data_IF_734609226550
#
_entry.id   IF_734609226550
#
_cell.length_a   1.000
_cell.length_b   1.000
_cell.length_c   1.000
_cell.angle_alpha   90.00
_cell.angle_beta   90.00
_cell.angle_gamma   90.00
#
_symmetry.space_group_name_H-M   'P 1'
#
loop_
_entity.id
_entity.type
_entity.pdbx_description
1 polymer ?
#
# COMPACT_ATOMS: atom_id res chain seq x y z
N UNK A 1 5.36 -39.51 31.43
CA UNK A 1 4.40 -38.93 31.13
C UNK A 1 4.56 -38.85 29.88
N UNK A 2 3.51 -39.27 28.42
CA UNK A 2 3.56 -39.54 27.28
C UNK A 2 2.55 -38.23 27.11
N UNK A 3 3.01 -37.03 26.41
CA UNK A 3 1.74 -35.99 25.89
C UNK A 3 1.51 -36.92 24.49
N UNK A 4 0.98 -37.39 24.52
CA UNK A 4 0.07 -37.80 23.11
C UNK A 4 -0.42 -36.53 22.52
N UNK A 5 0.61 -35.90 21.33
CA UNK A 5 0.31 -35.37 20.33
C UNK A 5 -0.53 -35.61 19.40
N UNK A 6 -1.68 -34.79 19.79
CA UNK A 6 -3.36 -34.73 19.25
C UNK A 6 -3.08 -34.42 17.57
N UNK A 7 -2.74 -35.40 16.89
CA UNK A 7 -2.77 -35.56 15.29
C UNK A 7 -4.27 -35.06 14.61
N UNK A 8 -5.11 -34.55 15.02
CA UNK A 8 -5.98 -34.16 14.43
C UNK A 8 -6.05 -32.51 14.57
N UNK A 9 -5.37 -32.13 14.41
CA UNK A 9 -5.38 -30.54 14.13
C UNK A 9 -5.10 -30.51 12.54
N UNK A 10 -6.26 -29.65 11.43
CA UNK A 10 -5.27 -29.62 10.41
C UNK A 10 -4.54 -28.76 9.92
N UNK A 11 -3.68 -28.95 9.27
CA UNK A 11 -2.52 -28.06 9.39
C UNK A 11 -2.80 -26.60 8.90
N UNK A 12 -2.55 -25.51 10.51
CA UNK A 12 -2.86 -24.43 10.17
C UNK A 12 -2.48 -23.62 8.56
N UNK A 13 -3.36 -22.65 8.37
CA UNK A 13 -2.51 -21.82 7.05
C UNK A 13 -1.39 -21.23 7.71
N UNK A 14 -0.80 -20.55 6.61
CA UNK A 14 0.48 -19.46 7.10
C UNK A 14 -0.59 -17.99 6.46
N UNK A 15 0.51 -17.19 7.08
CA UNK A 15 -0.33 -15.54 6.93
C UNK A 15 1.27 -14.93 7.30
N UNK A 16 1.67 -14.41 5.74
CA UNK A 16 3.01 -13.84 5.85
C UNK A 16 2.30 -12.28 5.63
N UNK A 17 2.69 -11.43 6.30
CA UNK A 17 2.23 -9.91 6.63
C UNK A 17 3.18 -8.94 5.97
N UNK A 18 3.46 -7.87 5.44
CA UNK A 18 4.36 -7.07 5.01
C UNK A 18 3.52 -5.99 5.04
N UNK A 19 4.32 -4.78 6.39
CA UNK A 19 3.92 -3.84 6.50
C UNK A 19 3.96 -2.98 5.46
N UNK A 20 3.34 -1.43 5.97
CA UNK A 20 3.93 -0.38 4.86
C UNK A 20 5.41 0.68 5.46
N UNK A 21 4.90 1.54 4.68
CA UNK A 21 5.95 2.54 4.75
C UNK A 21 5.97 3.63 5.71
N UNK A 22 7.24 4.54 6.50
CA UNK A 22 6.63 5.39 7.83
C UNK A 22 7.21 4.50 9.03
N UNK A 23 7.47 3.73 9.09
CA UNK A 23 7.73 2.80 10.51
C UNK A 23 8.97 2.20 11.16
N UNK A 24 9.45 2.60 11.96
CA UNK A 24 10.37 2.28 12.26
C UNK A 24 10.32 0.87 13.01
N UNK A 25 11.63 0.29 13.05
CA UNK A 25 11.50 -1.07 13.68
C UNK A 25 10.96 -1.17 14.91
N UNK A 26 10.88 -0.75 15.66
CA UNK A 26 10.49 -0.94 16.73
C UNK A 26 8.50 -0.66 16.23
N UNK A 27 7.98 0.14 15.98
CA UNK A 27 7.04 0.19 15.72
C UNK A 27 6.31 -1.06 15.02
N UNK A 28 7.19 -1.10 14.17
CA UNK A 28 6.92 -2.67 13.14
C UNK A 28 6.95 -3.90 14.11
N UNK A 29 7.86 -4.12 14.62
CA UNK A 29 7.78 -5.04 15.78
C UNK A 29 6.29 -5.15 16.63
N UNK A 30 6.34 -3.79 17.47
CA UNK A 30 5.17 -3.75 18.16
C UNK A 30 3.99 -4.14 17.42
N UNK A 31 3.72 -3.82 16.33
CA UNK A 31 2.75 -4.31 15.48
C UNK A 31 2.33 -5.59 15.13
N UNK A 32 3.48 -6.27 14.93
CA UNK A 32 3.39 -7.76 14.82
C UNK A 32 3.12 -8.61 16.20
N UNK A 33 3.62 -7.80 17.66
CA UNK A 33 3.22 -8.37 18.60
C UNK A 33 1.81 -8.55 18.85
N UNK A 34 1.37 -7.17 18.67
CA UNK A 34 -0.54 -6.58 18.92
C UNK A 34 -1.17 -7.47 17.78
N UNK A 35 -0.68 -7.98 16.51
CA UNK A 35 -1.49 -8.69 15.55
C UNK A 35 -1.16 -10.34 15.70
N UNK A 36 -0.10 -10.75 16.15
CA UNK A 36 0.44 -12.11 15.89
C UNK A 36 -0.64 -13.00 16.97
N UNK A 37 -1.39 -12.56 17.89
CA UNK A 37 -2.24 -13.33 18.95
C UNK A 37 -3.60 -13.51 17.69
N UNK A 38 -4.30 -12.24 17.63
CA UNK A 38 -5.04 -12.06 16.74
C UNK A 38 -5.09 -13.42 15.26
N UNK A 39 -4.20 -12.96 14.68
CA UNK A 39 -3.80 -14.08 13.56
C UNK A 39 -3.93 -15.59 14.01
N UNK A 40 -3.08 -15.72 15.07
CA UNK A 40 -3.33 -16.71 15.60
C UNK A 40 -4.62 -17.76 16.00
N UNK A 41 -5.02 -16.69 16.47
CA UNK A 41 -6.20 -17.37 17.09
C UNK A 41 -7.48 -17.20 15.74
N UNK A 42 -7.06 -16.96 14.50
CA UNK A 42 -7.66 -16.87 13.48
C UNK A 42 -7.16 -18.34 12.62
N UNK A 43 -6.88 -19.16 13.29
CA UNK A 43 -6.20 -20.41 12.29
C UNK A 43 -4.92 -20.14 11.77
N UNK A 44 -4.31 -19.11 11.92
CA UNK A 44 -3.11 -18.94 10.58
C UNK A 44 -1.57 -19.02 11.75
N UNK A 45 -0.49 -19.33 10.82
CA UNK A 45 1.16 -19.04 11.42
C UNK A 45 1.44 -17.78 11.09
N UNK A 46 1.81 -16.92 11.82
CA UNK A 46 1.70 -15.32 11.41
C UNK A 46 3.27 -15.58 11.48
N UNK A 47 3.68 -14.90 10.04
CA UNK A 47 5.41 -14.38 9.57
C UNK A 47 4.83 -12.89 9.36
N UNK A 48 5.87 -12.15 10.29
CA UNK A 48 5.84 -10.50 9.77
C UNK A 48 7.24 -10.36 8.99
N UNK A 49 7.30 -9.94 7.72
CA UNK A 49 8.42 -9.40 7.00
C UNK A 49 8.52 -7.81 7.63
N UNK A 50 9.68 -7.46 8.62
CA UNK A 50 9.57 -5.89 8.79
C UNK A 50 10.90 -5.78 8.31
N UNK A 51 11.27 -4.09 8.26
CA UNK A 51 12.28 -3.11 7.82
C UNK A 51 12.23 -1.87 8.46
N UNK A 52 13.38 -1.24 8.45
CA UNK A 52 13.14 -0.17 8.21
C UNK A 52 12.93 1.42 7.52
N UNK A 53 11.92 1.65 7.21
CA UNK A 53 10.92 2.56 6.23
C UNK A 53 10.27 3.78 6.87
N UNK A 54 10.77 4.28 7.82
CA UNK A 54 10.76 5.35 8.40
C UNK A 54 11.30 6.44 7.78
N UNK A 55 10.72 7.88 6.90
CA UNK A 55 11.15 9.09 5.93
C UNK A 55 12.13 9.90 6.26
N UNK A 56 12.07 10.39 7.71
CA UNK A 56 13.33 11.19 8.53
C UNK A 56 14.54 10.25 8.39
N UNK A 57 14.50 9.06 8.66
CA UNK A 57 15.63 8.26 8.65
C UNK A 57 16.80 7.88 6.86
N UNK A 58 15.28 7.71 6.42
CA UNK A 58 15.23 7.53 4.95
C UNK A 58 16.22 9.03 4.31
N UNK A 59 15.77 10.14 4.77
CA UNK A 59 15.93 11.51 3.79
C UNK A 59 17.31 11.66 4.93
N UNK A 60 17.75 11.08 5.86
CA UNK A 60 19.07 11.31 6.71
C UNK A 60 19.63 10.24 5.87
N UNK A 61 19.36 8.85 5.59
CA UNK A 61 20.32 8.36 4.82
C UNK A 61 21.02 8.81 3.42
N UNK A 62 19.68 9.29 2.64
CA UNK A 62 19.89 10.50 1.30
C UNK A 62 21.03 11.34 1.74
N UNK A 63 21.36 11.78 2.64
CA UNK A 63 21.94 13.40 2.99
C UNK A 63 23.51 12.81 3.56
N UNK A 64 23.04 12.07 4.11
CA UNK A 64 24.97 11.36 4.67
C UNK A 64 25.34 10.15 3.89
N UNK A 65 24.85 8.99 3.53
CA UNK A 65 25.36 7.60 3.29
C UNK A 65 24.91 6.78 2.05
N UNK A 66 23.96 7.28 1.22
CA UNK A 66 23.30 6.73 -0.07
C UNK A 66 23.59 7.46 -1.10
N UNK A 67 24.33 7.55 -1.95
CA UNK A 67 24.24 7.86 -3.62
C UNK A 67 24.12 6.77 -4.88
N UNK A 68 23.08 7.38 -5.18
CA UNK A 68 22.50 6.48 -6.66
C UNK A 68 23.01 4.49 -6.42
N UNK A 69 22.05 4.06 -5.67
CA UNK A 69 22.41 2.57 -5.07
C UNK A 69 23.33 2.13 -4.44
N UNK A 70 24.70 3.14 -4.44
CA UNK A 70 25.84 3.14 -3.67
C UNK A 70 25.93 3.94 -2.07
N UNK A 71 26.36 2.97 -1.15
CA UNK A 71 26.37 3.12 -0.02
C UNK A 71 27.65 4.48 0.15
N UNK A 72 27.93 5.67 0.26
CA UNK A 72 29.19 6.53 0.46
C UNK A 72 29.90 6.22 1.83
N UNK A 73 30.84 6.26 2.21
CA UNK A 73 31.48 5.94 3.35
C UNK A 73 32.32 7.01 3.64
N UNK A 74 32.69 7.72 4.81
CA UNK A 74 34.05 8.59 4.80
C UNK A 74 33.84 9.67 4.71
N UNK A 75 34.81 10.72 4.59
CA UNK A 75 34.43 12.31 4.52
C UNK A 75 33.49 12.87 3.28
N UNK A 76 33.87 12.28 1.70
CA UNK A 76 32.93 12.58 0.78
C UNK A 76 31.59 12.28 1.39
N UNK A 77 31.31 11.47 2.29
CA UNK A 77 29.49 11.40 2.60
C UNK A 77 29.39 12.66 3.17
N UNK A 78 29.99 12.74 4.23
CA UNK A 78 29.47 14.14 4.87
C UNK A 78 30.05 15.62 4.22
N UNK A 79 31.13 15.68 3.17
CA UNK A 79 31.01 16.93 2.23
C UNK A 79 30.02 17.10 2.03
N UNK A 80 29.62 16.58 1.13
CA UNK A 80 27.98 15.95 -0.02
C UNK A 80 27.10 16.53 0.46
N UNK A 81 27.08 16.57 2.07
CA UNK A 81 25.14 16.69 2.68
C UNK A 81 25.00 17.84 2.64
N UNK A 82 25.83 19.16 2.62
CA UNK A 82 25.02 20.05 2.44
C UNK A 82 24.88 20.29 0.89
N UNK A 83 25.58 20.04 -0.15
CA UNK A 83 24.88 20.35 -1.58
C UNK A 83 23.85 19.78 -1.69
N UNK A 84 23.98 18.25 -1.78
CA UNK A 84 22.96 17.81 -1.41
C UNK A 84 21.44 18.20 -1.11
N UNK A 85 21.57 18.80 0.46
CA UNK A 85 20.56 19.68 0.60
C UNK A 85 19.81 20.94 0.05
N UNK A 86 21.28 21.65 -0.59
CA UNK A 86 20.90 23.10 -1.40
C UNK A 86 20.06 22.23 -2.23
N UNK A 87 20.60 21.46 -3.24
CA UNK A 87 20.11 20.50 -4.19
C UNK A 87 18.28 20.21 -4.11
N UNK A 88 18.24 19.79 -3.00
CA UNK A 88 16.79 19.67 -2.26
C UNK A 88 16.09 20.56 -2.21
N UNK A 89 16.65 21.53 -1.73
CA UNK A 89 16.03 22.99 -1.59
C UNK A 89 15.51 23.68 -2.50
N UNK A 90 16.47 23.85 -3.62
CA UNK A 90 16.27 24.44 -4.81
C UNK A 90 15.29 23.56 -5.59
N UNK A 91 15.39 22.18 -5.70
CA UNK A 91 14.13 21.27 -5.98
C UNK A 91 12.66 22.20 -5.75
N UNK A 92 12.61 21.81 -4.37
CA UNK A 92 11.31 22.44 -3.65
C UNK A 92 10.68 23.57 -3.90
N UNK A 93 11.88 25.16 -4.42
CA UNK A 93 11.46 25.93 -4.77
C UNK A 93 11.45 26.07 -5.94
N UNK A 94 12.07 25.80 -6.70
CA UNK A 94 11.60 25.84 -8.28
C UNK A 94 10.34 24.92 -8.97
N UNK A 95 9.66 24.05 -8.20
CA UNK A 95 8.27 23.18 -8.23
C UNK A 95 7.45 23.54 -7.34
N UNK A 96 7.71 24.43 -6.70
CA UNK A 96 6.93 25.42 -5.96
C UNK A 96 5.85 25.65 -6.47
N UNK A 97 5.54 26.80 -7.43
CA UNK A 97 4.68 27.21 -8.58
C UNK A 97 3.61 26.03 -8.95
N UNK A 98 4.07 25.19 -9.65
CA UNK A 98 3.61 24.41 -10.38
C UNK A 98 2.69 23.25 -8.90
N UNK A 99 2.93 22.80 -7.88
CA UNK A 99 2.46 22.05 -7.07
C UNK A 99 1.67 22.91 -6.66
N UNK A 100 1.45 24.68 -6.23
CA UNK A 100 0.46 25.64 -5.88
C UNK A 100 -0.39 25.10 -7.19
N UNK A 101 -0.52 25.44 -8.02
CA UNK A 101 -1.63 25.18 -8.55
C UNK A 101 -2.32 23.92 -8.76
N UNK A 102 -1.41 22.72 -8.84
CA UNK A 102 -2.35 21.72 -8.84
C UNK A 102 -2.81 21.11 -8.02
N UNK A 103 -2.84 21.60 -6.08
CA UNK A 103 -3.30 21.47 -4.87
C UNK A 103 -4.17 22.67 -5.04
N UNK A 104 -4.41 23.68 -5.13
CA UNK A 104 -5.01 24.78 -5.60
C UNK A 104 -6.14 23.91 -5.94
N UNK A 105 -6.28 23.09 -7.65
CA UNK A 105 -7.48 22.87 -8.43
C UNK A 105 -7.52 21.31 -7.53
N UNK A 106 -7.15 20.52 -6.75
CA UNK A 106 -7.47 19.48 -6.26
C UNK A 106 -7.93 20.00 -4.56
N UNK A 107 -7.89 20.96 -4.12
CA UNK A 107 -8.44 21.15 -3.20
C UNK A 107 -9.89 22.17 -3.83
N UNK A 108 -9.75 22.62 -4.54
CA UNK A 108 -11.39 23.35 -5.40
C UNK A 108 -12.40 21.80 -5.98
N UNK A 109 -11.58 21.01 -6.33
CA UNK A 109 -12.38 20.32 -6.41
C UNK A 109 -12.89 19.07 -5.26
N UNK A 110 -12.14 19.16 -3.85
CA UNK A 110 -12.42 18.48 -2.87
C UNK A 110 -13.47 19.79 -1.77
N UNK A 111 -13.27 20.76 -2.43
CA UNK A 111 -14.99 21.56 -1.74
C UNK A 111 -16.07 21.28 -2.49
N UNK A 112 -16.08 20.92 -3.74
CA UNK A 112 -17.20 21.10 -4.97
C UNK A 112 -17.50 20.23 -5.47
N UNK A 113 -17.09 18.90 -5.28
CA UNK A 113 -17.57 17.85 -6.20
C UNK A 113 -16.82 16.72 -5.41
N UNK A 114 -17.40 15.68 -5.66
CA UNK A 114 -17.56 14.01 -4.94
C UNK A 114 -16.77 13.46 -6.18
N UNK A 115 -15.00 13.11 -5.56
CA UNK A 115 -14.40 12.43 -6.75
C UNK A 115 -14.86 11.48 -7.38
N UNK A 116 -15.50 10.31 -6.33
CA UNK A 116 -16.11 8.92 -6.60
C UNK A 116 -16.97 8.94 -8.24
N UNK A 117 -18.08 10.15 -8.10
CA UNK A 117 -18.80 9.84 -9.33
C UNK A 117 -18.43 9.82 -10.43
N UNK A 118 -17.42 10.74 -11.22
CA UNK A 118 -16.90 10.44 -12.42
C UNK A 118 -16.26 9.08 -12.82
N UNK A 119 -15.56 8.71 -11.91
CA UNK A 119 -15.40 7.65 -11.87
C UNK A 119 -15.89 6.22 -12.26
N UNK A 120 -17.04 6.58 -11.20
CA UNK A 120 -18.01 5.39 -11.47
C UNK A 120 -19.18 5.41 -12.83
N UNK A 121 -19.06 6.79 -12.87
CA UNK A 121 -19.66 6.67 -14.49
C UNK A 121 -18.75 6.08 -15.34
N UNK A 122 -17.50 6.11 -15.55
CA UNK A 122 -16.59 5.52 -16.36
C UNK A 122 -16.66 3.94 -16.12
N UNK A 123 -16.53 3.72 -14.72
CA UNK A 123 -16.88 2.44 -14.70
C UNK A 123 -17.74 1.20 -15.03
N UNK A 124 -19.37 2.46 -14.87
CA UNK A 124 -20.49 1.50 -15.55
C UNK A 124 -20.33 1.52 -16.50
N UNK A 125 -20.15 2.18 -17.72
CA UNK A 125 -20.02 2.22 -18.92
C UNK A 125 -18.91 0.96 -19.70
N UNK A 126 -18.00 1.08 -18.57
CA UNK A 126 -16.51 -0.46 -19.05
C UNK A 126 -17.54 -1.17 -18.55
N UNK A 127 -17.84 -1.79 -17.17
CA UNK A 127 -18.68 -2.66 -16.73
C UNK A 127 -19.66 -3.14 -17.90
N UNK A 128 -20.65 -1.78 -17.97
CA UNK A 128 -21.31 -2.32 -19.59
C UNK A 128 -21.19 -3.26 -20.62
N UNK A 129 -19.06 -2.65 -21.12
CA UNK A 129 -19.07 -3.25 -22.02
C UNK A 129 -18.54 -4.75 -22.00
N UNK A 130 -18.35 -4.91 -20.67
CA UNK A 130 -18.14 -6.30 -19.83
C UNK A 130 -18.86 -7.30 -20.21
N UNK A 131 -19.03 -7.99 -21.33
CA UNK A 131 -20.25 -8.90 -21.80
C UNK A 131 -20.52 -10.66 -21.43
N UNK A 132 -19.76 -10.79 -20.20
CA UNK A 132 -19.46 -11.97 -19.62
C UNK A 132 -19.76 -11.76 -18.35
N UNK A 133 -20.28 -12.90 -17.26
CA UNK A 133 -20.56 -12.89 -15.90
C UNK A 133 -19.56 -12.94 -14.93
N UNK A 134 -18.11 -13.47 -15.56
CA UNK A 134 -16.68 -13.63 -14.83
C UNK A 134 -16.25 -12.44 -14.56
N UNK A 135 -17.45 -10.99 -14.13
CA UNK A 135 -16.64 -10.05 -13.78
C UNK A 135 -15.77 -9.72 -12.87
N UNK A 136 -14.59 -8.78 -12.91
CA UNK A 136 -13.97 -8.08 -11.71
C UNK A 136 -15.36 -7.74 -10.34
N UNK A 137 -14.85 -8.46 -9.36
CA UNK A 137 -16.07 -8.26 -7.88
C UNK A 137 -15.74 -6.67 -7.66
N UNK A 138 -16.11 -5.78 -7.89
CA UNK A 138 -16.74 -4.22 -7.72
C UNK A 138 -16.98 -4.09 -6.06
N UNK A 139 -16.83 -3.11 -5.22
CA UNK A 139 -17.70 -2.61 -3.83
C UNK A 139 -16.93 -0.93 -3.60
N UNK A 140 -17.82 -0.29 -3.83
CA UNK A 140 -17.39 1.02 -2.81
C UNK A 140 -18.53 1.51 -1.97
N UNK A 141 -18.05 1.49 -0.53
CA UNK A 141 -18.60 2.12 0.53
C UNK A 141 -19.50 3.53 0.66
N UNK A 142 -20.02 3.79 1.25
CA UNK A 142 -20.41 5.25 1.12
C UNK A 142 -19.85 6.63 1.85
N UNK A 143 -19.30 7.39 1.29
CA UNK A 143 -19.02 8.70 2.05
C UNK A 143 -19.84 9.61 2.37
N UNK A 144 -19.38 9.23 4.21
CA UNK A 144 -20.71 10.16 4.58
C UNK A 144 -20.10 11.33 5.60
N UNK A 145 -19.41 11.89 5.46
CA UNK A 145 -18.93 13.52 6.45
C UNK A 145 -19.23 14.20 7.44
N UNK A 146 -19.26 13.79 8.56
CA UNK A 146 -20.06 13.89 9.91
C UNK A 146 -19.85 15.57 9.55
N UNK A 147 -20.65 16.59 10.86
CA UNK A 147 -20.23 18.11 10.92
C UNK A 147 -19.64 18.68 11.73
N UNK A 148 -18.48 17.30 12.41
CA UNK A 148 -17.62 17.97 12.85
C UNK A 148 -16.58 17.68 11.78
N UNK A 149 -16.75 16.97 11.34
CA UNK A 149 -15.23 16.63 9.86
C UNK A 149 -15.71 18.14 9.22
N UNK A 150 -16.80 18.26 8.91
CA UNK A 150 -16.95 19.66 7.91
C UNK A 150 -16.50 20.37 8.77
N UNK A 151 -16.65 21.04 9.81
CA UNK A 151 -15.96 21.66 11.08
C UNK A 151 -14.54 21.80 10.68
N UNK A 152 -13.53 20.57 11.30
CA UNK A 152 -11.97 20.62 10.97
C UNK A 152 -11.83 20.98 9.43
N UNK A 153 -12.73 20.67 8.40
CA UNK A 153 -12.17 21.42 6.83
C UNK A 153 -12.36 22.54 7.39
N UNK A 154 -12.85 23.46 7.54
CA UNK A 154 -13.45 24.78 7.66
C UNK A 154 -12.05 25.52 8.96
N UNK A 155 -11.94 24.86 9.60
CA UNK A 155 -10.58 25.14 10.89
C UNK A 155 -9.52 24.94 10.22
N UNK A 156 -9.02 24.18 9.03
CA UNK A 156 -7.65 24.08 8.21
C UNK A 156 -7.89 25.36 7.02
N UNK A 157 -8.74 25.96 6.94
CA UNK A 157 -8.82 26.96 6.04
C UNK A 157 -7.57 28.48 6.47
N UNK A 158 -7.48 28.67 7.34
CA UNK A 158 -6.60 29.55 8.09
C UNK A 158 -5.27 29.31 7.82
N UNK A 159 -5.20 28.06 7.55
CA UNK A 159 -3.22 27.03 7.67
C UNK A 159 -3.61 26.83 5.76
N UNK A 160 -4.21 27.42 5.45
CA UNK A 160 -3.75 27.26 3.69
C UNK A 160 -2.64 27.76 2.84
N UNK A 161 -2.57 29.50 3.29
CA UNK A 161 -0.97 30.20 2.93
C UNK A 161 0.01 29.31 3.20
N UNK A 162 0.57 28.92 4.81
CA UNK A 162 1.32 28.50 5.28
C UNK A 162 1.27 26.91 4.64
N UNK A 163 0.06 26.49 4.31
CA UNK A 163 0.50 24.52 3.86
C UNK A 163 0.85 25.50 2.28
N UNK A 164 0.59 25.87 1.69
CA UNK A 164 1.15 26.74 0.51
C UNK A 164 2.36 27.08 0.08
N UNK A 165 2.83 27.96 1.39
CA UNK A 165 4.41 28.98 1.12
C UNK A 165 5.14 27.24 1.84
N UNK A 166 4.71 26.59 2.94
CA UNK A 166 5.89 26.15 3.40
C UNK A 166 5.73 24.54 3.59
N UNK A 167 4.66 24.11 3.18
CA UNK A 167 3.85 22.57 3.46
C UNK A 167 4.57 22.29 2.24
N UNK A 168 4.23 22.68 1.15
CA UNK A 168 4.43 21.89 -0.10
C UNK A 168 6.10 21.94 -0.75
N UNK A 169 6.69 23.06 -0.54
CA UNK A 169 7.85 22.85 -0.82
C UNK A 169 9.16 21.97 0.27
N UNK A 170 8.50 22.01 1.60
CA UNK A 170 9.20 21.06 2.52
C UNK A 170 8.90 19.50 2.50
N UNK A 171 7.38 19.47 1.83
CA UNK A 171 7.50 18.04 1.51
C UNK A 171 8.18 17.57 0.38
N UNK A 172 8.09 18.36 -1.13
CA UNK A 172 8.92 18.33 -2.01
C UNK A 172 10.65 17.94 -1.83
N UNK A 173 11.09 19.05 -0.76
CA UNK A 173 12.49 18.49 -0.41
C UNK A 173 13.11 17.58 0.27
N UNK A 174 12.62 17.30 1.26
CA UNK A 174 12.36 15.86 2.12
C UNK A 174 11.80 14.86 1.39
N UNK A 175 10.66 14.94 0.75
CA UNK A 175 10.15 13.26 0.79
C UNK A 175 10.24 12.88 -0.77
N UNK A 176 11.00 13.43 -1.58
CA UNK A 176 11.01 12.75 -2.76
C UNK A 176 12.21 12.43 -2.63
N UNK A 177 13.51 12.48 -2.17
CA UNK A 177 14.48 12.18 -1.56
C UNK A 177 14.78 11.15 -0.20
N UNK A 178 13.63 11.30 0.56
CA UNK A 178 13.27 10.26 1.35
C UNK A 178 12.79 8.81 0.38
N UNK A 179 11.54 8.86 -0.50
CA UNK A 179 10.76 8.05 -0.64
C UNK A 179 11.58 7.22 -1.63
N UNK A 180 12.42 7.65 -2.16
CA UNK A 180 13.18 7.41 -3.47
C UNK A 180 14.53 5.92 -2.37
N UNK A 181 15.34 6.28 -1.18
CA UNK A 181 15.79 5.96 -0.41
C UNK A 181 14.61 5.13 0.45
N UNK A 182 13.43 5.54 0.78
CA UNK A 182 12.33 3.64 1.18
C UNK A 182 12.21 2.57 0.35
N UNK A 183 12.12 3.21 -1.03
CA UNK A 183 12.06 2.30 -2.20
C UNK A 183 12.89 1.78 -2.54
N UNK A 184 14.86 2.07 -2.11
CA UNK A 184 15.70 1.42 -2.33
C UNK A 184 15.35 0.54 -1.06
N UNK A 185 14.94 0.45 0.04
CA UNK A 185 15.34 0.06 1.18
C UNK A 185 14.16 -1.58 0.90
N UNK A 186 13.20 -1.52 0.27
CA UNK A 186 12.36 -2.84 -0.06
C UNK A 186 12.74 -3.23 -0.92
N UNK A 187 13.88 -2.77 -1.82
CA UNK A 187 14.45 -3.98 -2.85
C UNK A 187 15.56 -4.78 -1.84
N UNK A 188 16.29 -3.80 -1.06
CA UNK A 188 17.44 -4.78 -0.32
C UNK A 188 17.06 -5.52 0.73
N UNK A 189 15.71 -5.98 1.18
CA UNK A 189 15.03 -7.24 1.74
C UNK A 189 15.44 -7.75 1.03
N UNK A 190 15.75 -7.89 -0.19
CA UNK A 190 16.01 -9.41 -1.08
C UNK A 190 17.24 -9.48 -1.46
N UNK A 191 17.75 -8.21 -1.83
CA UNK A 191 19.94 -8.31 -1.71
C UNK A 191 19.89 -7.01 -1.13
N UNK A 192 21.67 -7.47 -0.79
CA UNK A 192 21.81 -6.77 0.63
C UNK A 192 22.94 -5.98 -0.50
N UNK A 193 23.60 -4.78 0.00
CA UNK A 193 24.45 -3.93 -0.83
C UNK A 193 25.39 -4.67 -1.15
N UNK A 194 25.97 -5.27 -0.17
CA UNK A 194 27.36 -6.02 -0.22
C UNK A 194 27.57 -7.00 -1.77
N UNK A 195 26.28 -7.26 -1.82
CA UNK A 195 26.35 -7.84 -2.77
C UNK A 195 27.16 -7.68 -4.34
N UNK A 196 26.93 -6.81 -4.45
CA UNK A 196 26.94 -6.14 -5.69
C UNK A 196 28.78 -5.09 -5.13
N UNK A 197 29.18 -5.16 -4.02
CA UNK A 197 30.52 -4.78 -3.77
C UNK A 197 31.68 -5.09 -4.25
N UNK A 198 31.16 -6.78 -3.54
CA UNK A 198 32.22 -7.95 -4.30
C UNK A 198 33.08 -7.77 -5.45
N UNK A 199 34.32 -7.73 -6.04
CA UNK A 199 34.75 -7.51 -6.90
C UNK A 199 35.19 -8.72 -7.27
N UNK A 200 35.87 -9.68 -6.40
CA UNK A 200 36.35 -10.78 -6.71
C UNK A 200 35.41 -12.16 -6.55
N UNK A 201 34.15 -12.11 -7.14
CA UNK A 201 33.14 -12.92 -8.20
C UNK A 201 33.91 -13.08 -9.30
N UNK A 202 34.12 -14.75 -9.47
CA UNK A 202 34.83 -15.39 -10.62
C UNK A 202 33.10 -15.66 -11.32
N UNK A 203 32.81 -14.63 -12.65
CA UNK A 203 32.42 -15.02 -13.32
C UNK A 203 31.89 -16.19 -13.79
N UNK A 204 31.04 -16.67 -12.97
CA UNK A 204 30.13 -18.43 -13.59
C UNK A 204 28.89 -17.55 -14.11
N UNK A 205 28.52 -18.69 -14.92
CA UNK A 205 27.25 -18.92 -15.55
C UNK A 205 26.05 -18.62 -14.64
N UNK A 206 26.40 -19.12 -13.33
CA UNK A 206 25.10 -19.68 -12.83
C UNK A 206 24.85 -18.18 -11.88
N UNK A 207 23.27 -18.10 -12.03
CA UNK A 207 22.17 -16.61 -11.57
C UNK A 207 22.62 -17.45 -10.11
N UNK A 208 22.91 -16.18 -9.34
CA UNK A 208 22.90 -16.52 -7.60
C UNK A 208 21.88 -15.72 -6.96
N UNK A 209 21.29 -16.54 -5.88
CA UNK A 209 19.56 -16.02 -5.59
C UNK A 209 20.66 -14.72 -4.24
N UNK A 210 18.97 -14.22 -4.46
CA UNK A 210 19.18 -13.00 -3.15
C UNK A 210 19.73 -13.56 -1.93
N UNK A 211 20.88 -12.59 -1.09
CA UNK A 211 21.23 -12.79 -0.11
C UNK A 211 20.55 -11.92 1.52
N UNK A 212 19.30 -11.48 0.66
CA UNK A 212 18.50 -10.53 2.10
C UNK A 212 17.77 -11.07 2.54
N UNK A 213 17.28 -10.51 3.65
CA UNK A 213 16.71 -11.94 4.94
C UNK A 213 15.55 -12.17 4.33
N UNK A 214 14.54 -11.06 3.36
CA UNK A 214 13.15 -11.81 2.69
C UNK A 214 13.52 -13.15 1.76
N UNK A 215 14.62 -12.85 1.11
CA UNK A 215 15.12 -13.90 0.08
C UNK A 215 15.52 -15.68 0.77
N UNK A 216 16.34 -15.37 1.64
CA UNK A 216 16.72 -16.53 3.01
C UNK A 216 15.76 -16.98 3.69
N UNK A 217 14.68 -16.09 3.99
CA UNK A 217 13.10 -16.71 4.72
C UNK A 217 12.03 -17.29 3.51
N UNK A 218 11.94 -16.52 2.20
CA UNK A 218 11.35 -17.09 1.17
C UNK A 218 12.11 -18.65 0.29
N UNK A 219 13.53 -18.36 0.17
CA UNK A 219 13.73 -19.70 0.12
C UNK A 219 13.31 -21.14 0.98
N UNK A 220 13.72 -20.66 2.14
CA UNK A 220 13.52 -21.13 3.23
C UNK A 220 12.58 -21.72 3.36
N UNK A 221 11.27 -21.00 3.03
CA UNK A 221 10.04 -21.35 3.16
C UNK A 221 9.17 -22.38 1.86
N UNK A 222 10.30 -21.99 1.04
CA UNK A 222 9.17 -22.80 -0.40
C UNK A 222 9.89 -24.41 0.00
N UNK A 223 11.06 -24.62 0.43
CA UNK A 223 11.80 -25.92 0.78
C UNK A 223 10.46 -26.55 1.47
N UNK A 224 10.03 -25.95 2.47
CA UNK A 224 9.30 -26.39 3.70
C UNK A 224 7.90 -26.52 2.73
N UNK A 225 7.41 -26.14 2.28
CA UNK A 225 5.92 -25.79 1.00
C UNK A 225 6.05 -27.04 -0.06
N UNK A 226 6.82 -27.36 -0.38
CA UNK A 226 7.38 -28.26 -1.12
C UNK A 226 7.27 -29.60 -0.65
N UNK A 227 7.81 -29.58 0.69
CA UNK A 227 7.35 -31.07 0.99
C UNK A 227 5.60 -31.43 1.66
N UNK A 228 5.16 -30.27 2.19
CA UNK A 228 3.54 -29.57 2.87
C UNK A 228 2.65 -28.89 1.96
N UNK A 229 2.19 -29.98 0.64
CA UNK A 229 1.48 -28.94 -0.32
C UNK A 229 -0.12 -28.20 0.27
N UNK A 230 -0.28 -29.28 1.30
CA UNK A 230 -1.43 -29.15 1.54
C UNK A 230 -2.00 -27.43 2.61
N UNK A 231 -0.47 -26.59 3.03
CA UNK A 231 -0.91 -25.93 3.79
C UNK A 231 -1.62 -24.39 2.47
N UNK A 232 -1.91 -23.81 3.18
CA UNK A 232 -2.79 -22.52 2.77
C UNK A 232 -1.77 -21.13 3.14
N UNK A 233 -1.69 -20.50 2.11
CA UNK A 233 -0.82 -19.39 2.24
C UNK A 233 -1.34 -18.19 1.80
N UNK A 234 -1.58 -17.44 2.67
CA UNK A 234 -2.31 -15.78 2.55
C UNK A 234 -0.95 -14.65 2.86
N UNK A 235 -0.75 -14.09 1.63
CA UNK A 235 -0.06 -12.65 1.89
C UNK A 235 -1.28 -11.54 1.86
N UNK A 236 -0.64 -10.54 2.72
CA UNK A 236 -0.88 -9.41 3.10
C UNK A 236 -0.24 -8.35 3.08
N UNK A 237 -0.46 -7.52 1.89
CA UNK A 237 0.25 -6.16 1.95
C UNK A 237 0.02 -4.83 2.25
N UNK A 238 0.46 -4.57 3.01
CA UNK A 238 -0.07 -2.82 3.36
C UNK A 238 0.86 -1.63 2.80
N UNK A 239 0.21 -0.54 1.89
CA UNK A 239 1.27 0.49 1.76
C UNK A 239 2.68 -0.45 0.41
N UNK A 240 3.57 0.17 1.16
CA UNK A 240 5.13 -0.65 0.66
C UNK A 240 5.35 -1.81 0.54
N UNK A 241 4.13 -2.48 1.77
CA UNK A 241 4.38 -4.00 1.56
C UNK A 241 4.10 -5.02 0.31
N UNK A 242 2.97 -3.92 -0.18
CA UNK A 242 2.56 -4.47 -1.71
C UNK A 242 3.88 -4.40 -2.38
N UNK A 243 4.82 -3.74 -2.98
CA UNK A 243 6.31 -3.36 -3.69
C UNK A 243 6.84 -4.96 -3.35
N UNK A 244 7.45 -5.48 -2.02
CA UNK A 244 7.70 -6.08 -1.10
C UNK A 244 6.62 -7.75 -1.86
N UNK A 245 5.70 -7.82 -1.72
CA UNK A 245 4.86 -9.20 -1.97
C UNK A 245 5.10 -8.55 -3.58
N UNK A 246 4.65 -8.01 -4.79
CA UNK A 246 5.10 -8.15 -5.87
C UNK A 246 6.80 -8.82 -5.79
N UNK A 247 7.87 -8.56 -5.45
CA UNK A 247 9.09 -9.52 -5.50
C UNK A 247 8.91 -10.12 -5.16
N UNK A 248 8.20 -11.09 -3.84
CA UNK A 248 7.62 -11.95 -3.55
C UNK A 248 7.41 -12.89 -4.69
N UNK A 249 6.12 -12.31 -5.29
CA UNK A 249 5.62 -13.37 -5.93
C UNK A 249 6.61 -13.71 -7.24
N UNK A 250 7.03 -12.56 -7.98
CA UNK A 250 7.81 -12.54 -9.17
C UNK A 250 9.03 -13.80 -8.92
N UNK A 251 10.10 -13.76 -8.09
CA UNK A 251 10.52 -14.55 -7.23
C UNK A 251 10.88 -16.24 -7.05
N UNK A 252 9.06 -16.22 -6.45
CA UNK A 252 8.68 -17.38 -5.35
C UNK A 252 7.52 -17.22 -6.17
N UNK A 253 7.37 -17.69 -8.09
CA UNK A 253 6.04 -18.22 -8.32
C UNK A 253 5.96 -19.68 -8.07
N UNK A 254 6.37 -20.91 -7.75
CA UNK A 254 6.05 -21.98 -7.50
C UNK A 254 5.49 -22.43 -5.98
N UNK A 255 5.55 -21.08 -5.53
CA UNK A 255 5.03 -21.22 -3.99
C UNK A 255 2.99 -21.14 -4.25
N UNK A 256 2.54 -21.76 -4.07
CA UNK A 256 0.83 -21.27 -4.13
C UNK A 256 0.13 -20.71 -3.12
N UNK A 257 0.07 -19.67 -3.51
CA UNK A 257 -0.87 -18.57 -2.55
C UNK A 257 -2.34 -18.70 -3.18
N UNK A 258 -2.55 -18.98 -1.68
CA UNK A 258 -4.64 -19.29 -1.90
C UNK A 258 -5.23 -17.56 -1.93
N UNK A 259 -4.76 -16.63 -1.21
CA UNK A 259 -4.99 -15.53 -1.42
C UNK A 259 -4.12 -14.11 -1.40
N UNK A 260 -4.36 -13.26 -1.55
CA UNK A 260 -2.97 -11.96 -2.19
C UNK A 260 -3.88 -10.79 -1.74
N UNK A 261 -3.62 -10.26 -0.98
CA UNK A 261 -4.48 -9.10 -0.28
C UNK A 261 -3.52 -8.06 -0.34
N UNK A 262 -4.01 -6.75 -0.53
CA UNK A 262 -3.11 -5.76 -0.44
C UNK A 262 -4.07 -4.23 -0.83
N UNK A 263 -3.69 -3.79 0.65
CA UNK A 263 -4.06 -2.81 1.49
C UNK A 263 -3.79 -1.23 1.11
N UNK A 264 -4.03 -0.52 0.76
CA UNK A 264 -3.68 0.68 0.15
C UNK A 264 -2.30 0.80 -0.15
N UNK A 265 -2.07 -0.04 -1.21
CA UNK A 265 -0.92 -0.90 -2.33
C UNK A 265 0.05 0.73 -2.76
N UNK A 266 1.07 0.93 -1.97
CA UNK A 266 1.82 2.15 -2.89
C UNK A 266 2.57 1.71 -3.78
N UNK A 267 2.52 0.43 -4.62
CA UNK A 267 3.27 0.26 -5.50
C UNK A 267 2.63 0.59 -6.79
N UNK A 268 3.15 0.85 -7.99
CA UNK A 268 2.46 1.13 -9.01
C UNK A 268 1.62 -0.07 -9.73
N UNK A 269 0.74 0.38 -10.50
CA UNK A 269 -0.35 -0.09 -11.41
C UNK A 269 0.08 -1.36 -12.06
N UNK A 270 1.38 -0.80 -12.53
CA UNK A 270 2.29 -1.75 -13.37
C UNK A 270 2.77 -2.67 -12.83
N UNK A 271 3.66 -2.50 -11.52
CA UNK A 271 4.05 -3.46 -10.45
C UNK A 271 2.87 -4.57 -10.05
N UNK A 272 2.10 -3.80 -9.47
CA UNK A 272 1.07 -4.93 -9.79
C UNK A 272 0.73 -5.76 -10.59
N UNK A 273 0.49 -5.38 -11.99
CA UNK A 273 -0.62 -6.31 -12.65
C UNK A 273 1.04 -7.10 -13.55
N UNK A 274 1.89 -6.79 -13.61
CA UNK A 274 3.16 -7.54 -14.58
C UNK A 274 3.62 -8.91 -12.89
N UNK A 275 3.31 -8.30 -11.87
CA UNK A 275 3.34 -9.62 -11.08
C UNK A 275 2.50 -10.06 -10.70
N UNK A 276 1.27 -9.87 -10.18
CA UNK A 276 -0.02 -10.39 -9.52
C UNK A 276 -0.43 -11.30 -10.94
N UNK A 277 -0.97 -10.30 -12.42
CA UNK A 277 -1.76 -10.89 -12.99
C UNK A 277 -1.12 -12.53 -13.78
N UNK A 278 0.36 -12.67 -14.27
CA UNK A 278 0.57 -13.39 -14.37
C UNK A 278 0.88 -14.81 -13.63
N UNK A 279 0.95 -14.27 -12.16
CA UNK A 279 0.25 -15.34 -11.03
C UNK A 279 -1.12 -16.04 -11.25
N UNK A 280 -1.63 -14.88 -11.24
CA UNK A 280 -3.30 -15.65 -10.64
C UNK A 280 -3.53 -16.54 -12.48
N UNK A 281 -3.27 -16.09 -13.58
CA UNK A 281 -3.04 -16.55 -15.03
C UNK A 281 -2.52 -18.65 -14.74
N UNK A 282 -1.29 -18.36 -13.87
CA UNK A 282 -0.86 -20.06 -13.98
C UNK A 282 -1.57 -20.41 -12.45
N UNK A 283 -2.51 -19.74 -11.34
CA UNK A 283 -2.87 -20.59 -10.57
C UNK A 283 -4.43 -20.26 -10.48
N UNK A 284 -5.52 -20.45 -10.95
CA UNK A 284 -6.59 -20.54 -11.18
C UNK A 284 -7.88 -20.25 -10.06
N UNK A 285 -7.03 -20.94 -8.63
CA UNK A 285 -8.02 -21.49 -7.29
C UNK A 285 -7.11 -19.93 -6.67
N UNK A 286 -5.74 -19.29 -7.20
CA UNK A 286 -5.42 -17.98 -6.11
C UNK A 286 -6.70 -16.92 -6.15
N UNK A 287 -7.28 -15.95 -4.90
CA UNK A 287 -7.70 -14.83 -5.17
C UNK A 287 -6.97 -13.57 -4.81
N UNK A 288 -7.23 -12.80 -5.54
CA UNK A 288 -6.72 -11.37 -5.38
C UNK A 288 -7.69 -10.22 -4.74
N UNK A 289 -7.30 -9.64 -3.66
CA UNK A 289 -8.03 -8.23 -2.96
C UNK A 289 -6.92 -7.22 -2.88
N UNK A 290 -7.59 -5.89 -3.64
CA UNK A 290 -6.89 -4.73 -3.54
C UNK A 290 -8.55 -3.83 -2.64
N UNK A 291 -7.52 -3.42 -1.42
CA UNK A 291 -7.94 -2.21 -1.07
C UNK A 291 -7.88 -1.41 -0.50
N UNK A 292 -8.78 -0.44 -1.02
CA UNK A 292 -8.62 1.12 -1.25
C UNK A 292 -9.48 2.07 0.27
N UNK A 293 -9.13 3.07 0.47
CA UNK A 293 -10.12 4.16 1.08
C UNK A 293 -11.06 4.42 -0.06
N UNK A 294 -11.95 5.14 0.48
CA UNK A 294 -12.96 5.94 -0.46
C UNK A 294 -12.20 7.25 -1.13
N UNK A 295 -12.30 7.39 -2.52
CA UNK A 295 -11.52 8.69 -2.62
C UNK A 295 -11.34 9.43 -1.75
N UNK A 296 -12.78 10.50 -1.88
CA UNK A 296 -12.79 11.33 -1.09
C UNK A 296 -12.17 11.38 0.55
N UNK A 297 -11.84 10.13 1.20
CA UNK A 297 -11.32 10.11 2.43
C UNK A 297 -9.71 10.24 2.32
N UNK A 298 -9.53 9.34 1.05
CA UNK A 298 -8.25 9.15 0.37
C UNK A 298 -7.78 10.84 0.30
N UNK A 299 -8.07 11.84 -0.55
CA UNK A 299 -7.94 12.94 -0.91
C UNK A 299 -8.10 13.92 0.33
N UNK A 300 -8.82 13.41 1.27
CA UNK A 300 -8.74 14.27 2.27
C UNK A 300 -8.26 14.01 3.34
N UNK A 301 -7.45 13.05 3.92
CA UNK A 301 -6.52 12.57 4.84
C UNK A 301 -5.73 13.91 4.95
N UNK A 302 -5.37 13.79 6.05
CA UNK A 302 -3.89 14.70 6.96
C UNK A 302 -2.98 13.35 7.28
N UNK A 303 -1.79 13.37 6.79
CA UNK A 303 -1.07 12.37 6.41
C UNK A 303 -0.37 12.43 8.04
N UNK A 304 -0.12 13.82 8.85
CA UNK A 304 0.15 14.57 10.13
C UNK A 304 -0.73 14.99 10.53
N UNK A 305 -1.67 15.07 11.06
CA UNK A 305 -2.62 15.66 11.56
C UNK A 305 -2.66 16.59 12.68
N UNK A 306 -1.40 16.22 12.90
CA UNK A 306 -1.05 17.89 13.96
C UNK A 306 -0.06 18.62 13.25
N UNK A 307 0.20 18.60 11.89
CA UNK A 307 0.85 19.18 11.34
C UNK A 307 0.37 20.17 9.96
N UNK A 308 -0.61 20.89 10.56
CA UNK A 308 -1.91 21.75 9.37
C UNK A 308 -1.03 22.11 8.36
N UNK A 309 0.26 22.72 8.31
CA UNK A 309 0.85 22.96 7.05
C UNK A 309 1.28 22.16 6.26
N UNK A 310 1.81 20.58 5.77
CA UNK A 310 1.50 19.29 4.97
C UNK A 310 0.53 19.60 4.27
N UNK A 311 0.90 18.78 3.17
CA UNK A 311 -0.77 18.93 1.75
C UNK A 311 -1.75 17.57 2.68
N UNK A 312 -2.88 17.88 1.97
CA UNK A 312 -4.02 17.19 2.27
C UNK A 312 -3.79 15.96 1.21
N UNK A 313 -4.06 15.02 1.46
CA UNK A 313 -4.31 13.77 1.20
C UNK A 313 -3.86 12.82 1.65
N UNK A 314 -4.23 11.49 1.53
CA UNK A 314 -3.42 10.68 1.98
C UNK A 314 -1.81 10.17 1.61
N UNK A 315 -0.56 9.77 2.22
CA UNK A 315 0.67 8.99 1.44
C UNK A 315 0.61 9.10 -0.16
N UNK A 316 -0.46 8.28 -0.29
CA UNK A 316 -0.87 7.68 -2.02
C UNK A 316 -0.68 8.95 -2.82
N UNK A 317 -1.37 9.69 -2.18
CA UNK A 317 -1.37 11.20 -2.88
C UNK A 317 -0.61 12.01 -3.67
N UNK A 318 0.85 11.89 -2.17
CA UNK A 318 1.55 12.74 -2.34
C UNK A 318 2.67 11.78 -3.15
N UNK A 319 2.54 10.52 -3.18
CA UNK A 319 3.35 9.71 -4.14
C UNK A 319 3.15 10.02 -5.63
N UNK A 320 2.03 10.43 -6.28
CA UNK A 320 2.04 10.27 -7.25
C UNK A 320 2.06 11.82 -7.96
N UNK A 321 1.76 12.83 -7.19
CA UNK A 321 1.25 14.15 -7.45
C UNK A 321 3.24 14.79 -7.30
N UNK A 322 3.88 14.17 -5.92
CA UNK A 322 4.99 14.79 -5.35
C UNK A 322 6.44 13.92 -5.71
N UNK A 323 6.30 12.62 -5.28
CA UNK A 323 7.41 11.62 -5.45
C UNK A 323 7.90 11.04 -6.55
N UNK A 324 6.35 11.00 -7.18
CA UNK A 324 6.98 10.08 -8.35
C UNK A 324 6.61 10.32 -9.88
N UNK A 325 5.85 11.37 -9.78
CA UNK A 325 5.59 12.24 -10.81
C UNK A 325 5.45 11.27 -12.18
N UNK A 326 4.57 9.90 -12.04
CA UNK A 326 4.68 9.02 -13.29
C UNK A 326 3.97 9.44 -14.33
N UNK A 327 5.09 8.73 -14.97
CA UNK A 327 4.65 8.85 -16.96
C UNK A 327 3.52 8.64 -17.49
N UNK A 328 2.85 7.10 -17.04
CA UNK A 328 1.70 6.89 -17.40
C UNK A 328 0.43 6.85 -16.50
N UNK A 329 -0.68 6.44 -16.56
CA UNK A 329 -1.65 6.13 -15.51
C UNK A 329 -1.35 4.83 -14.59
N UNK A 330 -0.53 3.92 -15.73
CA UNK A 330 -0.61 3.03 -15.03
C UNK A 330 0.91 2.84 -14.29
N UNK A 331 1.34 3.89 -14.32
CA UNK A 331 2.63 4.21 -13.13
C UNK A 331 2.32 5.13 -12.03
N UNK A 332 1.23 5.12 -11.55
CA UNK A 332 -0.01 5.69 -10.62
C UNK A 332 0.20 4.40 -9.37
N UNK A 333 0.00 4.48 -8.17
CA UNK A 333 0.13 4.16 -7.21
C UNK A 333 -1.56 3.13 -7.48
N UNK A 334 -1.15 1.97 -7.39
CA UNK A 334 -2.34 0.68 -7.22
C UNK A 334 -3.57 0.83 -6.09
N UNK A 335 -3.04 1.81 -5.02
CA UNK A 335 -3.90 1.77 -4.07
C UNK A 335 -4.87 2.43 -3.87
N UNK A 336 -4.69 4.08 -5.06
CA UNK A 336 -5.83 4.51 -5.19
C UNK A 336 -6.74 3.87 -5.59
N UNK A 337 -8.21 4.33 -5.37
CA UNK A 337 -9.57 3.73 -6.15
C UNK A 337 -9.87 4.53 -7.53
N UNK A 338 -9.63 5.82 -7.60
CA UNK A 338 -9.93 6.26 -9.40
C UNK A 338 -8.79 5.04 -10.03
N UNK A 339 -6.87 5.45 -9.73
CA UNK A 339 -5.80 4.75 -10.40
C UNK A 339 -6.42 3.29 -10.50
N UNK A 340 -7.12 2.35 -9.69
CA UNK A 340 -7.62 0.57 -10.03
C UNK A 340 -8.77 0.97 -10.90
N UNK A 341 -9.62 2.05 -10.74
CA UNK A 341 -10.79 1.99 -11.87
C UNK A 341 -10.43 2.30 -13.15
N UNK A 342 -9.47 3.07 -13.19
CA UNK A 342 -9.59 3.62 -14.82
C UNK A 342 -8.64 2.63 -15.22
N UNK A 343 -7.59 1.64 -14.52
CA UNK A 343 -7.38 0.46 -15.35
C UNK A 343 -7.82 -1.22 -15.11
N UNK A 344 -8.53 -0.62 -14.55
CA UNK A 344 -9.78 -2.39 -14.79
C UNK A 344 -9.38 -2.99 -15.79
N UNK A 345 -9.83 -2.24 -17.10
CA UNK A 345 -9.97 -2.95 -18.06
C UNK A 345 -8.23 -3.53 -19.03
N UNK A 346 -7.22 -3.64 -18.62
CA UNK A 346 -6.16 -4.40 -18.71
C UNK A 346 -6.23 -5.74 -17.57
N UNK A 347 -7.04 -5.83 -16.89
CA UNK A 347 -7.36 -7.14 -16.22
C UNK A 347 -7.78 -8.38 -17.83
N UNK A 348 -7.05 -9.17 -17.76
CA UNK A 348 -7.25 -10.13 -18.79
C UNK A 348 -9.04 -10.96 -18.59
N UNK A 349 -9.95 -10.83 -19.32
CA UNK A 349 -11.29 -12.11 -19.12
C UNK A 349 -10.77 -13.61 -18.49
N UNK A 350 -9.93 -13.80 -18.76
CA UNK A 350 -9.62 -15.22 -17.96
C UNK A 350 -9.03 -15.15 -16.61
N UNK A 351 -9.08 -14.38 -15.65
CA UNK A 351 -8.48 -14.35 -14.53
C UNK A 351 -9.44 -13.29 -14.02
N UNK A 352 -10.20 -12.31 -14.42
CA UNK A 352 -11.28 -11.36 -13.57
C UNK A 352 -12.13 -11.99 -12.74
N UNK A 353 -12.87 -13.18 -12.46
CA UNK A 353 -13.09 -14.13 -11.11
C UNK A 353 -12.31 -14.09 -10.08
N UNK A 354 -10.83 -13.91 -10.23
CA UNK A 354 -9.91 -14.30 -9.15
C UNK A 354 -9.84 -12.54 -8.70
N UNK A 355 -9.97 -11.60 -9.19
CA UNK A 355 -9.94 -10.04 -8.75
C UNK A 355 -11.15 -9.45 -8.23
N UNK A 356 -10.51 -9.06 -6.60
CA UNK A 356 -11.63 -8.59 -6.15
C UNK A 356 -11.40 -6.82 -5.91
N UNK A 357 -11.96 -5.93 -6.01
CA UNK A 357 -11.59 -4.34 -5.78
C UNK A 357 -12.75 -3.78 -4.54
N UNK A 358 -12.19 -3.61 -3.82
CA UNK A 358 -13.19 -3.29 -2.20
C UNK A 358 -12.39 -1.75 -2.13
N UNK A 359 -13.38 -0.67 -1.78
CA UNK A 359 -13.21 0.82 -1.54
C UNK A 359 -14.03 0.65 -0.08
N UNK A 360 -13.20 1.03 0.70
CA UNK A 360 -13.70 1.10 2.27
C UNK A 360 -15.07 2.73 2.42
N UNK A 361 -16.28 2.74 2.65
CA UNK A 361 -16.88 3.50 3.19
C UNK A 361 -16.09 4.05 3.89
N UNK A 362 -16.68 6.09 4.22
CA UNK A 362 -16.03 7.08 5.56
C UNK A 362 -17.72 6.98 6.55
N UNK A 363 -17.46 6.37 7.23
CA UNK A 363 -18.65 6.79 8.53
C UNK A 363 -19.82 5.93 8.02
N UNK A 364 -19.54 5.23 7.01
CA UNK A 364 -20.89 4.57 5.99
C UNK A 364 -21.70 3.78 6.87
N UNK A 365 -22.79 3.89 7.13
CA UNK A 365 -24.35 3.79 7.94
C UNK A 365 -24.89 2.22 7.86
N UNK A 366 -24.17 1.87 6.42
CA UNK A 366 -24.65 0.89 5.83
C UNK A 366 -24.04 -0.84 5.92
N UNK A 367 -22.56 -0.37 6.54
CA UNK A 367 -21.80 -0.97 6.64
C UNK A 367 -21.50 -1.60 8.01
N UNK A 368 -21.33 -2.73 8.69
CA UNK A 368 -21.41 -2.88 10.25
C UNK A 368 -20.44 -2.68 10.52
N UNK A 369 -18.76 -2.39 10.01
CA UNK A 369 -18.15 -2.28 10.29
C UNK A 369 -16.99 -3.09 10.56
N UNK A 370 -16.06 -3.28 11.48
CA UNK A 370 -14.69 -4.53 11.26
C UNK A 370 -14.80 -4.56 13.10
N UNK A 371 -14.29 -5.34 13.24
CA UNK A 371 -13.83 -5.80 14.61
C UNK A 371 -14.81 -5.32 15.85
N UNK A 372 -14.43 -5.50 17.01
CA UNK A 372 -15.07 -5.07 18.36
C UNK A 372 -15.69 -3.62 18.36
N UNK A 373 -15.50 -2.79 17.23
CA UNK A 373 -15.71 -1.64 17.85
C UNK A 373 -16.85 -1.04 16.55
N UNK A 374 -17.09 -2.00 15.50
CA UNK A 374 -17.76 -1.73 14.21
C UNK A 374 -17.36 -0.60 13.35
N UNK A 375 -16.04 -0.69 13.33
CA UNK A 375 -15.30 0.48 12.27
C UNK A 375 -14.76 0.50 11.61
N UNK A 376 -14.56 1.21 10.42
CA UNK A 376 -13.83 0.69 9.18
C UNK A 376 -12.90 1.31 9.05
N UNK A 377 -11.90 0.81 8.21
CA UNK A 377 -10.66 2.33 7.66
C UNK A 377 -11.48 3.71 7.00
N UNK A 378 -10.77 4.92 7.60
CA UNK A 378 -10.97 6.17 7.26
C UNK A 378 -9.84 6.77 6.98
N UNK A 379 -9.13 6.45 7.13
CA UNK A 379 -7.21 6.70 6.95
C UNK A 379 -6.53 5.97 6.51
N UNK A 380 -5.55 6.45 5.97
CA UNK A 380 -4.11 5.07 5.48
C UNK A 380 -3.81 4.55 6.17
N UNK A 381 -3.46 4.84 7.45
CA UNK A 381 -2.64 4.00 8.55
C UNK A 381 -3.77 3.21 9.46
N UNK A 382 -5.45 4.00 8.79
CA UNK A 382 -6.16 2.48 9.85
C UNK A 382 -6.06 0.78 9.27
N UNK A 383 -5.28 0.57 8.05
CA UNK A 383 -5.33 -0.90 7.46
C UNK A 383 -4.03 -1.47 8.27
N UNK A 384 -3.26 -0.96 9.44
CA UNK A 384 -2.82 -1.60 10.52
C UNK A 384 -3.36 -1.34 12.01
N UNK A 385 -4.63 -0.81 11.78
CA UNK A 385 -5.39 -0.81 13.26
C UNK A 385 -5.88 -2.53 13.34
N UNK A 386 -4.73 -3.19 14.41
CA UNK A 386 -5.35 -4.45 14.66
C UNK A 386 -6.74 -5.09 14.90
N UNK A 387 -6.96 -3.14 15.93
CA UNK A 387 -8.31 -3.65 16.34
C UNK A 387 -9.39 -4.06 14.90
N UNK A 388 -9.15 -3.50 14.05
CA UNK A 388 -10.67 -3.95 12.35
C UNK A 388 -9.93 -5.40 12.05
N UNK A 389 -9.18 -6.12 12.60
CA UNK A 389 -8.96 -7.33 12.55
C UNK A 389 -8.70 -7.53 10.97
N UNK A 390 -7.96 -6.61 10.26
CA UNK A 390 -7.33 -6.88 8.66
C UNK A 390 -7.12 -8.34 8.19
N UNK A 391 -6.80 -9.56 8.93
CA UNK A 391 -6.46 -10.56 9.11
C UNK A 391 -7.30 -11.68 8.91
N UNK A 392 -8.79 -10.99 9.05
CA UNK A 392 -9.85 -11.97 8.68
C UNK A 392 -10.38 -11.96 6.91
N UNK A 393 -11.15 -12.79 6.62
CA UNK A 393 -11.37 -12.38 4.91
C UNK A 393 -12.81 -11.64 5.01
N UNK A 394 -13.64 -11.72 6.20
CA UNK A 394 -14.55 -10.48 6.33
C UNK A 394 -14.18 -9.07 6.17
N UNK A 395 -12.68 -8.83 6.49
CA UNK A 395 -12.11 -7.31 5.85
C UNK A 395 -12.13 -7.42 4.53
N UNK A 396 -11.83 -8.38 3.60
CA UNK A 396 -11.45 -8.60 2.28
C UNK A 396 -12.41 -8.24 1.42
N UNK A 397 -13.22 -9.74 1.47
CA UNK A 397 -14.58 -9.98 0.77
C UNK A 397 -15.85 -8.35 1.04
N UNK A 398 -16.00 -8.30 -0.12
CA UNK A 398 -17.69 -7.52 0.21
C UNK A 398 -18.71 -7.79 0.58
N UNK A 399 -19.36 -7.10 1.88
CA UNK A 399 -20.57 -7.36 2.48
C UNK A 399 -21.95 -8.26 1.51
N UNK A 400 -22.08 -9.24 2.10
CA UNK A 400 -22.87 -10.49 1.45
C UNK A 400 -24.27 -9.64 0.47
N UNK A 401 -24.28 -8.31 1.38
CA UNK A 401 -25.67 -7.19 0.65
C UNK A 401 -25.11 -6.21 -0.19
N UNK A 402 -23.70 -5.86 -0.50
CA UNK A 402 -22.90 -5.27 -1.15
C UNK A 402 -24.00 -5.29 -2.47
N UNK A 403 -24.38 -4.41 -3.47
CA UNK A 403 -24.18 -4.51 -4.62
C UNK A 403 -24.06 -4.15 -5.63
N UNK A 404 -23.06 -4.62 -6.90
CA UNK A 404 -22.24 -4.13 -6.92
C UNK A 404 -22.39 -2.78 -7.94
N UNK A 405 -22.16 -1.48 -7.47
CA UNK A 405 -22.29 -0.22 -8.30
C UNK A 405 -23.06 0.81 -8.15
N UNK A 406 -23.77 0.82 -6.80
CA UNK A 406 -24.02 2.30 -6.34
C UNK A 406 -24.14 2.57 -4.69
N UNK A 407 -23.55 3.55 -4.84
CA UNK A 407 -23.26 4.63 -3.41
C UNK A 407 -24.75 5.15 -3.50
N UNK A 408 -25.65 4.48 -2.83
CA UNK A 408 -26.92 5.36 -2.24
C UNK A 408 -26.53 6.74 -1.47
N UNK A 409 -26.31 8.08 -1.90
CA UNK A 409 -26.13 8.68 -1.15
C UNK A 409 -26.55 9.46 0.21
N UNK A 410 -27.86 9.19 -0.65
CA UNK A 410 -29.24 9.10 0.78
C UNK A 410 -29.36 8.65 2.21
N UNK A 411 -28.51 7.63 1.94
CA UNK A 411 -28.09 7.01 3.32
C UNK A 411 -27.17 8.04 4.22
N UNK A 412 -27.21 8.99 3.52
CA UNK A 412 -26.15 9.91 4.76
C UNK A 412 -27.11 10.66 6.01
N UNK A 413 -28.31 10.93 5.05
CA UNK A 413 -29.37 11.38 6.38
C UNK A 413 -29.79 10.83 7.07
N UNK A 414 -28.79 10.07 7.97
CA UNK A 414 -29.63 9.75 9.28
C UNK A 414 -28.47 9.61 10.32
N UNK A 415 -27.94 10.69 10.76
CA UNK A 415 -27.29 10.85 12.20
C UNK A 415 -27.54 12.32 12.12
#
# INVERSE_FOLDING_TARGET
MMIELRRDRRPRGLMIVVHGGLNSFGASREFAEQAGDGIYAADYNPIFLNWQTNLVSSYGEHLFWTRRGHIVTGEAATVNAPFNLVADVGRGVSRWPINVTESLRDDLLTFGADRSYPVMAEYQAVRAGFGNPAQVQVSLGTYCKSTTGQLATALGLPFLPFRLALGLPLSEMGGTSGWNNMLRRTRNVFRQPVESAHRDVAYGEQYKPGQGGASILMDSLQGLLREDTTRRVTLIGHSMGAIVLNEVIRLYPTIRYDTIVYMAAAASTRDVYESVLPYLASHPETRFYSLTLHPNADAGEHMLPLVPVLPVGSLLEAIDDIYQQPATHVDRVFGKWTNVMETLHLIPDSIRGQVTIKGFGFNDPNHPGYGPYHRQPAAHGDFNDVKLQFWRSEFWEPPATARPGDPDPRGCTRS
#
